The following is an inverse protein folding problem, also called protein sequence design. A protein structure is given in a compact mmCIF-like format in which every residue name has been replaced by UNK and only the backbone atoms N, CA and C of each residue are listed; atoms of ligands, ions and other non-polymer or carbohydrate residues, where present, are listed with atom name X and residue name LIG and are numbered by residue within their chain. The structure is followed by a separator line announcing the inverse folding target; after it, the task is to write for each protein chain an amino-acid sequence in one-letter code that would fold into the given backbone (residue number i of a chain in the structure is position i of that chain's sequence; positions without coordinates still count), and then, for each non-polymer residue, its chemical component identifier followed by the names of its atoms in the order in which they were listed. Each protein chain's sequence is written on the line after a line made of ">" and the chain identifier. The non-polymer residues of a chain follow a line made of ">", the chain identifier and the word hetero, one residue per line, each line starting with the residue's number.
data_IF_462649640814
#
_entry.id   IF_462649640814
#
_cell.length_a   1.000
_cell.length_b   1.000
_cell.length_c   1.000
_cell.angle_alpha   90.00
_cell.angle_beta   90.00
_cell.angle_gamma   90.00
#
_symmetry.space_group_name_H-M   'P 1'
#
loop_
_entity.id
_entity.type
_entity.pdbx_description
1 polymer ?
#
# COMPACT_ATOMS: atom_id res chain seq x y z
N UNK A 1 6.75 2.86 -9.54
CA UNK A 1 6.32 1.57 -9.16
C UNK A 1 7.63 1.00 -8.59
N UNK A 2 8.93 0.69 -9.35
CA UNK A 2 9.88 0.16 -8.34
C UNK A 2 9.99 0.20 -6.89
N UNK A 3 9.46 1.41 -6.33
CA UNK A 3 9.54 1.19 -5.15
C UNK A 3 9.14 0.63 -4.38
N UNK A 4 8.02 1.04 -4.58
CA UNK A 4 6.53 0.53 -3.84
C UNK A 4 6.89 -1.04 -3.84
N UNK A 5 7.02 -1.68 -5.39
CA UNK A 5 7.26 -3.16 -5.37
C UNK A 5 8.43 -3.96 -4.03
N UNK A 6 9.27 -2.96 -3.83
CA UNK A 6 10.42 -3.74 -2.52
C UNK A 6 9.26 -3.66 -1.42
N UNK A 7 8.44 -2.77 -1.52
CA UNK A 7 7.56 -3.30 0.07
C UNK A 7 6.70 -4.25 -0.43
N UNK A 8 6.76 -4.68 -0.87
CA UNK A 8 5.95 -6.38 -0.82
C UNK A 8 6.90 -7.89 -0.77
N UNK A 9 6.78 -8.60 -0.42
CA UNK A 9 7.68 -9.90 -0.69
C UNK A 9 7.88 -10.91 -2.04
N UNK A 10 8.50 -11.11 -2.43
CA UNK A 10 8.64 -11.90 -3.65
C UNK A 10 7.39 -12.27 -4.05
N UNK A 11 7.21 -13.40 -3.32
CA UNK A 11 5.24 -14.43 -3.52
C UNK A 11 4.46 -13.16 -3.20
N UNK A 12 4.55 -11.81 -2.87
CA UNK A 12 3.22 -11.30 -3.37
C UNK A 12 2.96 -10.53 -4.65
N UNK A 13 1.65 -10.35 -5.25
CA UNK A 13 1.56 -10.03 -6.33
C UNK A 13 0.76 -8.55 -6.21
N UNK A 14 1.74 -8.07 -7.09
CA UNK A 14 1.61 -6.97 -7.30
C UNK A 14 1.24 -6.41 -8.56
N UNK A 15 0.28 -5.52 -8.92
CA UNK A 15 -0.41 -5.07 -10.22
C UNK A 15 -0.61 -3.55 -10.17
N UNK A 16 -0.61 -3.17 -11.44
CA UNK A 16 -1.14 -1.79 -11.70
C UNK A 16 -2.64 -2.26 -12.59
N UNK A 17 -3.63 -1.46 -11.89
CA UNK A 17 -4.97 -1.52 -11.95
C UNK A 17 -5.61 -0.53 -13.53
N UNK A 18 -5.39 0.49 -12.92
CA UNK A 18 -5.62 1.70 -14.13
C UNK A 18 -4.72 2.81 -13.50
N UNK A 19 -4.43 4.26 -14.42
CA UNK A 19 -4.05 5.17 -13.57
C UNK A 19 -2.75 5.39 -12.74
N UNK A 20 -3.09 6.14 -11.74
CA UNK A 20 -2.61 6.04 -10.38
C UNK A 20 -2.82 4.53 -9.33
N UNK A 21 -3.55 3.29 -9.43
CA UNK A 21 -3.70 3.11 -8.89
C UNK A 21 -3.15 1.58 -9.08
N UNK A 22 -2.75 1.15 -7.46
CA UNK A 22 -2.40 -0.67 -8.09
C UNK A 22 -2.81 -1.05 -7.09
N UNK A 23 -2.51 -2.45 -7.23
CA UNK A 23 -3.48 -3.89 -6.59
C UNK A 23 -2.32 -4.65 -6.05
N UNK A 24 -2.56 -5.34 -4.85
CA UNK A 24 -1.14 -6.32 -4.56
C UNK A 24 -2.49 -7.40 -3.42
N UNK A 25 -2.13 -9.18 -4.00
CA UNK A 25 -2.85 -9.67 -3.28
C UNK A 25 -1.63 -10.38 -2.57
N UNK A 26 -1.91 -10.56 -0.92
CA UNK A 26 -0.78 -10.47 -0.24
C UNK A 26 -0.89 -12.21 0.23
N UNK A 27 -0.14 -12.87 0.86
CA UNK A 27 -0.06 -13.89 1.49
C UNK A 27 0.57 -13.77 3.05
N UNK A 28 -0.99 -13.60 3.92
CA UNK A 28 -0.95 -13.39 5.37
C UNK A 28 -0.12 -14.93 5.76
N UNK A 29 0.84 -15.03 7.19
CA UNK A 29 1.94 -16.27 7.43
C UNK A 29 0.97 -16.34 7.96
N UNK A 30 0.26 -17.78 8.24
CA UNK A 30 -0.90 -18.97 8.99
C UNK A 30 -0.51 -18.89 10.35
N UNK A 31 -1.31 -18.78 11.39
CA UNK A 31 -1.12 -18.70 12.52
C UNK A 31 -0.82 -20.42 12.99
N UNK A 32 -0.23 -21.09 12.04
CA UNK A 32 -0.17 -22.50 12.25
C UNK A 32 1.44 -22.88 12.63
N UNK A 33 2.14 -22.33 11.83
CA UNK A 33 3.73 -22.29 12.65
C UNK A 33 3.93 -22.48 14.08
N UNK A 34 5.07 -23.62 14.63
CA UNK A 34 4.98 -23.47 15.82
C UNK A 34 5.40 -22.57 17.01
N UNK A 35 5.73 -21.87 16.37
CA UNK A 35 6.09 -20.19 16.92
C UNK A 35 4.67 -19.03 16.91
N UNK A 36 3.62 -19.03 16.48
CA UNK A 36 2.69 -18.24 15.96
C UNK A 36 1.28 -18.00 16.92
N UNK A 37 1.70 -18.59 18.19
CA UNK A 37 0.54 -18.36 19.40
C UNK A 37 0.43 -16.83 19.50
N UNK A 38 0.91 -16.03 18.78
CA UNK A 38 0.97 -14.58 18.85
C UNK A 38 0.73 -13.63 17.33
N UNK A 39 0.97 -14.08 16.41
CA UNK A 39 1.08 -13.44 14.83
C UNK A 39 -0.41 -12.81 15.08
N UNK A 40 -0.67 -11.45 15.15
CA UNK A 40 -1.66 -10.95 15.21
C UNK A 40 -1.45 -10.29 13.19
N UNK A 41 -2.49 -10.84 12.50
CA UNK A 41 -2.85 -10.70 10.97
C UNK A 41 -2.78 -8.75 11.03
N UNK A 42 -3.41 -7.84 11.38
CA UNK A 42 -3.62 -6.41 11.37
C UNK A 42 -2.35 -5.84 11.68
N UNK A 43 -1.56 -6.56 12.43
CA UNK A 43 -0.34 -6.12 12.85
C UNK A 43 0.78 -6.45 11.46
N UNK A 44 0.52 -7.50 11.03
CA UNK A 44 1.40 -7.85 9.72
C UNK A 44 0.81 -6.95 8.98
N UNK A 45 -0.38 -6.58 8.50
CA UNK A 45 -0.98 -5.57 7.69
C UNK A 45 -0.52 -4.23 7.77
N UNK A 46 -0.23 -3.74 9.39
CA UNK A 46 -0.25 -2.27 9.38
C UNK A 46 1.23 -1.82 9.14
N UNK A 47 2.37 -2.91 8.91
CA UNK A 47 3.11 -3.05 9.03
C UNK A 47 3.77 -2.82 7.76
N UNK A 48 2.53 -3.73 6.22
CA UNK A 48 2.94 -3.42 5.14
C UNK A 48 2.57 -1.96 4.66
N UNK A 49 1.17 -1.72 5.31
CA UNK A 49 0.77 -0.38 4.83
C UNK A 49 2.22 0.41 5.31
N UNK A 50 2.55 0.64 6.35
CA UNK A 50 3.37 1.56 6.57
C UNK A 50 4.88 1.72 5.62
N UNK A 51 5.25 0.69 5.68
CA UNK A 51 5.92 0.31 4.17
C UNK A 51 5.96 0.36 3.01
N UNK A 52 4.70 0.52 2.25
CA UNK A 52 3.99 1.08 0.97
C UNK A 52 4.03 2.57 1.52
N UNK A 53 3.68 3.30 2.69
CA UNK A 53 3.87 4.80 2.88
C UNK A 53 5.15 5.44 2.67
N UNK A 54 6.07 4.87 3.04
CA UNK A 54 7.80 5.14 3.13
C UNK A 54 8.16 4.51 1.90
N UNK A 55 7.72 3.96 1.06
CA UNK A 55 8.26 3.56 -0.57
C UNK A 55 7.67 4.63 -1.11
N UNK A 56 6.55 5.17 -0.99
CA UNK A 56 5.90 5.93 -1.91
C UNK A 56 6.65 7.27 -1.92
N UNK A 57 7.08 7.74 -0.53
CA UNK A 57 7.71 9.25 0.20
C UNK A 57 9.22 9.09 -0.64
N UNK A 58 9.71 7.63 -0.54
CA UNK A 58 11.42 8.03 -1.06
C UNK A 58 11.11 8.01 -2.56
N UNK A 59 10.18 7.61 -3.25
CA UNK A 59 9.64 7.43 -4.86
C UNK A 59 9.71 8.71 -5.11
N UNK A 60 8.66 9.86 -4.80
CA UNK A 60 8.62 11.28 -4.48
C UNK A 60 9.45 11.94 -4.35
N UNK A 61 10.33 11.92 -3.62
CA UNK A 61 11.86 12.58 -3.41
C UNK A 61 12.84 12.37 -4.12
N UNK A 62 13.07 11.02 -4.39
CA UNK A 62 13.90 10.83 -5.67
C UNK A 62 13.50 11.65 -6.71
N UNK A 63 12.06 11.88 -7.42
CA UNK A 63 11.69 12.17 -8.41
C UNK A 63 12.24 13.69 -8.15
N UNK A 64 12.02 14.26 -6.67
CA UNK A 64 11.90 15.53 -6.78
C UNK A 64 13.22 15.98 -7.03
N UNK A 65 14.25 15.00 -6.22
CA UNK A 65 15.93 14.95 -6.49
C UNK A 65 16.26 15.33 -7.97
N UNK A 66 15.70 14.41 -9.24
CA UNK A 66 15.85 14.24 -10.34
C UNK A 66 15.50 15.31 -10.76
N UNK A 67 13.79 15.74 -11.45
CA UNK A 67 13.30 16.99 -11.87
C UNK A 67 14.22 18.85 -10.98
N UNK A 68 14.56 18.76 -10.26
CA UNK A 68 15.29 19.44 -9.80
C UNK A 68 16.81 19.59 -10.64
N UNK A 69 17.52 18.35 -10.88
CA UNK A 69 18.89 18.16 -11.55
C UNK A 69 18.68 19.02 -13.36
N UNK A 70 17.96 18.33 -13.66
CA UNK A 70 17.14 18.44 -15.07
C UNK A 70 16.52 19.89 -15.47
N UNK A 71 16.05 20.43 -14.63
CA UNK A 71 15.10 21.50 -14.72
C UNK A 71 14.75 22.47 -14.07
N UNK A 72 14.59 23.93 -14.10
CA UNK A 72 14.21 24.93 -13.44
C UNK A 72 13.23 25.07 -12.45
N UNK A 73 12.23 23.74 -13.02
CA UNK A 73 10.86 23.81 -12.49
C UNK A 73 11.17 23.99 -10.49
N UNK A 74 9.94 24.34 -10.01
CA UNK A 74 9.71 23.84 -8.71
C UNK A 74 9.46 22.69 -8.09
N UNK A 75 10.49 22.25 -6.88
CA UNK A 75 10.51 20.99 -6.00
C UNK A 75 9.14 20.66 -6.45
N UNK A 76 8.64 19.26 -6.60
CA UNK A 76 8.36 18.58 -5.83
C UNK A 76 7.71 18.91 -3.97
N UNK A 77 6.66 19.55 -4.01
CA UNK A 77 6.87 19.24 -2.81
C UNK A 77 6.53 17.65 -1.90
N UNK A 78 7.46 17.22 -1.28
CA UNK A 78 7.30 15.70 -0.32
C UNK A 78 7.08 16.20 0.84
N UNK A 79 6.36 16.17 1.41
CA UNK A 79 6.08 15.90 2.95
C UNK A 79 5.89 14.87 3.47
N UNK A 80 6.94 14.37 4.75
CA UNK A 80 7.20 12.98 5.31
C UNK A 80 5.68 13.15 6.37
N UNK A 81 5.04 13.74 6.34
CA UNK A 81 3.73 13.87 7.49
C UNK A 81 2.76 13.98 6.68
N UNK A 82 2.49 14.30 5.28
CA UNK A 82 0.96 14.27 4.81
C UNK A 82 1.35 12.36 4.29
N UNK A 83 0.03 12.12 4.26
CA UNK A 83 -0.40 10.63 3.28
C UNK A 83 -0.33 10.72 1.98
N UNK A 84 0.76 10.39 1.49
CA UNK A 84 0.97 10.63 0.34
C UNK A 84 0.48 9.66 -1.14
N UNK A 85 -0.20 8.80 -0.43
CA UNK A 85 -1.17 7.59 -1.21
C UNK A 85 -2.13 7.26 0.09
N UNK A 86 -3.33 6.88 -0.38
CA UNK A 86 -4.34 6.31 0.24
C UNK A 86 -4.22 4.47 0.19
N UNK A 87 -4.41 4.20 1.33
CA UNK A 87 -4.26 2.91 1.45
C UNK A 87 -5.58 1.51 2.20
N UNK A 88 -6.00 1.13 1.45
CA UNK A 88 -7.47 0.02 1.77
C UNK A 88 -6.88 -1.16 1.51
N UNK A 89 -7.32 -2.03 2.38
CA UNK A 89 -7.53 -4.04 2.08
C UNK A 89 -8.35 -4.42 2.61
N UNK A 90 -8.61 -5.81 2.65
CA UNK A 90 -9.62 -6.30 2.85
C UNK A 90 -8.89 -7.95 2.87
N UNK A 91 -9.83 -8.70 3.75
CA UNK A 91 -8.98 -10.04 4.22
C UNK A 91 -10.55 -10.90 3.71
N UNK A 92 -9.74 -11.65 3.09
CA UNK A 92 -10.84 -12.91 1.84
C UNK A 92 -11.44 -13.77 2.62
N UNK A 93 -13.01 -13.93 3.20
CA UNK A 93 -12.91 -14.86 4.03
C UNK A 93 -13.97 -16.07 3.15
N UNK A 94 -13.18 -17.04 3.03
CA UNK A 94 -14.03 -17.86 1.65
C UNK A 94 -14.99 -18.72 1.73
N UNK A 95 -15.90 -18.78 2.75
CA UNK A 95 -17.68 -18.60 2.46
C UNK A 95 -18.24 -17.34 2.63
N UNK A 96 -17.78 -16.49 2.73
CA UNK A 96 -18.54 -14.88 2.27
C UNK A 96 -18.36 -14.49 1.19
N UNK A 97 -17.04 -14.40 0.80
CA UNK A 97 -16.73 -13.95 -0.29
C UNK A 97 -16.07 -14.35 -1.99
N UNK A 98 -16.99 -13.36 -2.77
CA UNK A 98 -16.62 -13.41 -4.30
C UNK A 98 -15.34 -13.09 -4.38
N UNK A 99 -14.34 -12.80 -5.62
CA UNK A 99 -13.45 -12.13 -6.09
C UNK A 99 -13.62 -10.70 -5.98
N UNK A 100 -15.70 -10.33 -6.85
CA UNK A 100 -15.73 -8.99 -6.54
C UNK A 100 -15.79 -8.01 -5.47
N UNK A 101 -16.61 -9.07 -4.27
CA UNK A 101 -17.15 -8.49 -3.02
C UNK A 101 -15.63 -8.20 -2.02
N UNK A 102 -14.74 -9.01 -2.23
CA UNK A 102 -13.14 -9.13 -1.86
C UNK A 102 -12.48 -7.33 -2.48
N UNK A 103 -12.74 -7.22 -3.76
CA UNK A 103 -12.05 -6.05 -4.18
C UNK A 103 -12.78 -4.98 -4.42
N UNK A 104 -14.32 -4.89 -4.02
CA UNK A 104 -15.30 -4.04 -3.77
C UNK A 104 -14.82 -3.62 -2.34
N UNK A 105 -14.70 -4.36 -1.03
CA UNK A 105 -14.43 -4.16 0.28
C UNK A 105 -12.56 -3.48 0.55
N UNK A 106 -12.24 -3.73 -0.45
CA UNK A 106 -10.75 -3.05 -0.10
C UNK A 106 -10.63 -2.17 -0.83
N UNK A 107 -11.24 -1.67 -1.76
CA UNK A 107 -11.46 -0.20 -2.76
C UNK A 107 -13.06 0.88 -1.81
N UNK A 108 -13.76 0.31 -0.79
CA UNK A 108 -14.42 0.70 -0.25
C UNK A 108 -13.59 1.52 1.26
N UNK A 109 -13.09 0.52 1.48
CA UNK A 109 -11.78 0.75 2.48
C UNK A 109 -10.46 1.58 2.27
N UNK A 110 -10.31 1.89 1.48
CA UNK A 110 -9.20 3.32 0.59
C UNK A 110 -10.26 4.33 0.54
N UNK A 111 -11.21 4.21 -0.23
CA UNK A 111 -12.21 5.49 -0.33
C UNK A 111 -12.21 6.44 1.30
N UNK A 112 -12.31 5.43 1.82
CA UNK A 112 -12.50 5.51 3.39
C UNK A 112 -11.11 6.31 3.89
N UNK A 113 -10.30 5.70 3.55
CA UNK A 113 -9.33 6.41 4.48
C UNK A 113 -8.72 7.22 3.71
N UNK A 114 -8.91 7.63 2.37
CA UNK A 114 -8.97 8.64 1.04
C UNK A 114 -9.27 9.92 1.94
N UNK A 115 -11.07 9.87 2.49
CA UNK A 115 -11.95 10.93 3.06
C UNK A 115 -11.13 11.26 4.30
N UNK A 116 -10.91 10.40 5.43
CA UNK A 116 -10.09 10.54 6.29
C UNK A 116 -9.25 12.37 6.39
N UNK A 117 -8.62 11.75 5.42
CA UNK A 117 -7.31 12.37 5.09
C UNK A 117 -7.74 13.75 4.62
N UNK A 118 -8.96 13.92 4.02
CA UNK A 118 -9.01 15.95 3.73
C UNK A 118 -10.18 16.08 5.08
N UNK A 119 -10.11 15.83 6.13
CA UNK A 119 -11.06 15.98 7.50
C UNK A 119 -10.12 16.74 8.24
#
# INVERSE_FOLDING_TARGET
>A
AKHVRKAFRPDDTFVRLHGDEFATLLFLRHAGDKDSENTNHDDEIDNIIKRVHHAVYVAKRDLSDEIQKDSKQAPLIVDEDENNVSVGYAKFEPFEDTKESLLKKADESMYEAKSKEFE
#
